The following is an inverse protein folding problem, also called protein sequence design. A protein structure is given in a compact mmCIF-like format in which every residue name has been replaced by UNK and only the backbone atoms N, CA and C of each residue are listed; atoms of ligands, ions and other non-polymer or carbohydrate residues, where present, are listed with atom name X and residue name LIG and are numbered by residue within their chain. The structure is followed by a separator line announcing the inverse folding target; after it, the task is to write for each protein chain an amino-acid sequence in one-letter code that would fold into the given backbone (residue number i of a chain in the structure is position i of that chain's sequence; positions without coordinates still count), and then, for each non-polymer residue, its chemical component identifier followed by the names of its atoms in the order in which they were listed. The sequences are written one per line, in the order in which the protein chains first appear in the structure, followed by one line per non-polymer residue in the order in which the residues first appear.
data_IF_051871882918
#
_entry.id   IF_051871882918
#
_cell.length_a   1.000
_cell.length_b   1.000
_cell.length_c   1.000
_cell.angle_alpha   90.00
_cell.angle_beta   90.00
_cell.angle_gamma   90.00
#
_symmetry.space_group_name_H-M   'P 1'
#
loop_
_entity.id
_entity.type
_entity.pdbx_description
1 polymer ?
#
# COMPACT_ATOMS: atom_id res chain seq x y z
N UNK A 1 30.39 15.73 41.47
CA UNK A 1 30.57 15.71 39.79
C UNK A 1 29.86 14.17 39.38
N UNK A 2 29.06 13.94 38.45
CA UNK A 2 29.22 12.68 37.86
C UNK A 2 29.58 12.56 36.47
N UNK A 3 29.32 11.78 35.71
CA UNK A 3 28.66 11.78 34.59
C UNK A 3 28.29 10.22 34.46
N UNK A 4 26.82 10.57 34.30
CA UNK A 4 26.03 9.23 33.72
C UNK A 4 26.58 8.49 32.55
N UNK A 5 26.84 7.29 32.59
CA UNK A 5 26.85 6.33 31.25
C UNK A 5 26.14 7.08 30.18
N UNK A 6 25.54 6.80 29.19
CA UNK A 6 24.51 6.98 28.22
C UNK A 6 24.73 4.96 28.22
N UNK A 7 23.19 4.36 28.50
CA UNK A 7 22.63 3.27 28.47
C UNK A 7 22.99 2.85 26.51
N UNK A 8 23.51 1.86 26.35
CA UNK A 8 23.56 1.51 24.95
C UNK A 8 22.28 0.59 24.29
N UNK A 9 21.01 0.56 24.69
CA UNK A 9 19.97 -0.29 24.99
C UNK A 9 18.75 0.26 24.54
N UNK A 10 18.76 1.49 24.00
CA UNK A 10 17.04 2.09 23.34
C UNK A 10 17.76 1.95 21.88
N UNK A 11 18.89 2.50 21.36
CA UNK A 11 19.08 2.72 20.08
C UNK A 11 18.47 1.20 19.14
N UNK A 12 19.44 -0.10 19.87
CA UNK A 12 19.25 -1.17 18.93
C UNK A 12 17.57 -1.50 19.20
N UNK A 13 16.70 -1.52 20.05
CA UNK A 13 15.69 -1.83 19.94
C UNK A 13 14.49 -1.05 18.96
N UNK A 14 15.33 0.26 18.95
CA UNK A 14 14.56 0.92 17.88
C UNK A 14 14.88 0.89 16.69
N UNK A 15 15.87 0.28 16.20
CA UNK A 15 16.52 0.30 14.84
C UNK A 15 15.86 -1.22 14.20
N UNK A 16 15.63 -2.04 15.26
CA UNK A 16 15.02 -3.41 15.33
C UNK A 16 13.75 -3.36 15.17
N UNK A 17 12.90 -2.54 15.67
CA UNK A 17 11.65 -2.31 15.33
C UNK A 17 11.17 -1.35 14.43
N UNK A 18 11.87 -0.55 13.99
CA UNK A 18 12.32 0.31 12.63
C UNK A 18 12.74 -0.56 11.13
N UNK A 19 13.34 -2.16 11.36
CA UNK A 19 13.58 -2.84 10.38
C UNK A 19 12.38 -3.74 10.19
N UNK A 20 11.98 -4.08 11.59
CA UNK A 20 10.43 -4.78 10.93
C UNK A 20 9.46 -4.47 10.58
N UNK A 21 8.91 -3.06 11.11
CA UNK A 21 8.08 -1.70 10.64
C UNK A 21 8.52 -1.98 8.97
N UNK A 22 9.53 -1.98 8.43
CA UNK A 22 9.85 -1.64 6.71
C UNK A 22 9.21 -2.99 6.45
N UNK A 23 10.34 -4.04 6.76
CA UNK A 23 10.11 -5.52 6.29
C UNK A 23 8.35 -5.66 6.19
N UNK A 24 7.70 -5.37 7.35
CA UNK A 24 6.32 -5.83 7.00
C UNK A 24 5.93 -4.78 5.64
N UNK A 25 5.82 -3.74 5.77
CA UNK A 25 5.64 -2.45 4.97
C UNK A 25 5.89 -3.00 3.31
N UNK A 26 6.88 -3.57 3.38
CA UNK A 26 7.66 -3.84 1.85
C UNK A 26 7.05 -5.20 1.49
N UNK A 27 6.65 -6.19 2.54
CA UNK A 27 5.70 -7.20 2.26
C UNK A 27 4.60 -7.31 1.39
N UNK A 28 3.98 -6.37 2.66
CA UNK A 28 2.46 -5.74 2.41
C UNK A 28 2.42 -5.46 0.61
N UNK A 29 3.15 -4.24 0.31
CA UNK A 29 3.39 -3.72 -1.04
C UNK A 29 3.59 -4.70 -1.90
N UNK A 30 4.50 -5.43 -1.70
CA UNK A 30 4.86 -6.40 -2.84
C UNK A 30 3.73 -7.20 -3.13
N UNK A 31 3.37 -7.85 -2.23
CA UNK A 31 1.79 -8.45 -2.14
C UNK A 31 0.69 -7.99 -2.94
N UNK A 32 0.29 -6.72 -2.95
CA UNK A 32 -0.61 -5.64 -3.03
C UNK A 32 -0.70 -5.16 -4.42
N UNK A 33 0.87 -5.29 -5.13
CA UNK A 33 1.06 -5.01 -6.09
C UNK A 33 1.30 -6.29 -6.78
N UNK A 34 1.49 -7.14 -6.74
CA UNK A 34 1.28 -8.71 -7.68
C UNK A 34 -0.12 -9.20 -7.93
N UNK A 35 -0.91 -9.18 -6.67
CA UNK A 35 -2.13 -8.91 -7.03
C UNK A 35 -3.40 -7.63 -7.66
N UNK A 36 -2.54 -6.55 -8.09
CA UNK A 36 -3.28 -5.91 -9.10
C UNK A 36 -2.49 -5.85 -10.19
N UNK A 37 -1.22 -6.33 -10.14
CA UNK A 37 -0.78 -6.58 -11.56
C UNK A 37 -1.44 -7.94 -12.27
N UNK A 38 -1.88 -9.05 -11.22
CA UNK A 38 -2.52 -9.94 -11.71
C UNK A 38 -3.84 -10.12 -12.04
N UNK A 39 -4.73 -9.11 -11.40
CA UNK A 39 -5.95 -8.75 -11.87
C UNK A 39 -5.90 -7.95 -12.92
N UNK A 40 -4.77 -6.89 -13.15
CA UNK A 40 -4.87 -5.93 -14.55
C UNK A 40 -4.67 -7.07 -15.78
N UNK A 41 -3.55 -8.11 -15.95
CA UNK A 41 -3.60 -9.10 -16.66
C UNK A 41 -4.17 -9.67 -17.17
N UNK A 42 -4.93 -10.39 -16.21
CA UNK A 42 -6.26 -10.84 -16.73
C UNK A 42 -7.48 -10.10 -17.22
N UNK A 43 -7.61 -8.95 -16.87
CA UNK A 43 -8.38 -7.98 -17.35
C UNK A 43 -8.22 -7.50 -19.20
N UNK A 44 -6.84 -7.16 -19.34
CA UNK A 44 -6.28 -6.90 -20.58
C UNK A 44 -6.39 -8.01 -21.33
N UNK A 45 -5.77 -9.57 -20.62
CA UNK A 45 -6.06 -10.55 -21.96
C UNK A 45 -7.64 -11.05 -21.97
N UNK A 46 -8.66 -10.84 -21.37
CA UNK A 46 -10.02 -10.79 -21.19
C UNK A 46 -10.26 -9.88 -22.70
N UNK A 47 -9.73 -8.93 -22.80
CA UNK A 47 -10.39 -7.62 -23.52
C UNK A 47 -10.00 -8.37 -25.13
N UNK A 48 -8.50 -9.22 -25.02
CA UNK A 48 -8.11 -9.85 -26.64
C UNK A 48 -9.13 -10.95 -27.12
N UNK A 49 -10.11 -11.47 -26.14
CA UNK A 49 -10.96 -12.11 -26.77
C UNK A 49 -12.20 -11.60 -27.53
N UNK A 50 -12.99 -12.44 -28.31
CA UNK A 50 -14.21 -11.85 -28.94
C UNK A 50 -15.13 -11.94 -27.64
N UNK A 51 -15.10 -12.45 -26.85
CA UNK A 51 -15.98 -12.64 -25.64
C UNK A 51 -15.76 -11.42 -25.06
N UNK A 52 -14.42 -11.18 -24.77
CA UNK A 52 -14.22 -9.61 -23.44
C UNK A 52 -14.71 -8.29 -24.43
N UNK A 53 -14.65 -8.00 -25.36
CA UNK A 53 -15.37 -7.16 -26.70
C UNK A 53 -17.06 -6.75 -26.13
N UNK A 54 -17.41 -7.95 -25.97
CA UNK A 54 -19.15 -8.07 -26.06
C UNK A 54 -19.36 -8.05 -24.03
N UNK A 55 -18.26 -8.37 -23.27
CA UNK A 55 -18.74 -8.95 -21.71
C UNK A 55 -17.88 -7.42 -20.97
N UNK A 56 -17.92 -6.05 -21.09
CA UNK A 56 -17.42 -4.91 -20.58
C UNK A 56 -17.27 -5.09 -18.95
N UNK A 57 -18.39 -5.68 -18.92
CA UNK A 57 -18.49 -5.59 -17.30
C UNK A 57 -17.46 -6.59 -16.45
N UNK A 58 -17.03 -7.57 -16.91
CA UNK A 58 -15.60 -7.97 -16.32
C UNK A 58 -14.48 -7.09 -16.10
N UNK A 59 -14.45 -6.64 -16.89
CA UNK A 59 -13.46 -5.08 -16.64
C UNK A 59 -13.51 -4.34 -15.59
N UNK A 60 -15.40 -3.83 -15.57
CA UNK A 60 -15.39 -2.95 -14.79
C UNK A 60 -15.37 -3.67 -13.49
N UNK A 61 -15.42 -4.69 -13.34
CA UNK A 61 -15.40 -5.08 -11.81
C UNK A 61 -13.89 -5.39 -11.57
N UNK A 62 -13.07 -5.78 -12.71
CA UNK A 62 -11.64 -6.48 -12.50
C UNK A 62 -11.11 -4.31 -11.94
N UNK A 63 -11.70 -3.57 -12.85
CA UNK A 63 -10.94 -2.08 -12.32
C UNK A 63 -11.24 -1.79 -10.47
N UNK A 64 -12.65 -2.23 -10.41
CA UNK A 64 -12.96 -1.94 -9.26
C UNK A 64 -12.44 -2.56 -8.44
N UNK A 65 -11.72 -4.21 -8.66
CA UNK A 65 -11.05 -4.69 -7.63
C UNK A 65 -9.73 -4.02 -7.50
N UNK A 66 -9.41 -3.66 -8.41
CA UNK A 66 -7.85 -3.15 -8.74
C UNK A 66 -8.04 -2.13 -7.54
N UNK A 67 -8.82 -1.14 -8.07
CA UNK A 67 -9.09 0.23 -6.87
C UNK A 67 -9.30 -0.39 -5.49
N UNK A 68 -9.90 -1.15 -5.31
CA UNK A 68 -10.14 -1.29 -3.78
C UNK A 68 -9.03 -2.14 -3.24
N UNK A 69 -8.05 -2.77 -4.11
CA UNK A 69 -6.86 -3.27 -3.36
C UNK A 69 -5.96 -2.05 -2.97
N UNK A 70 -5.91 -1.22 -4.26
CA UNK A 70 -5.09 -0.16 -4.17
C UNK A 70 -5.37 0.78 -2.72
N UNK A 71 -6.54 0.94 -2.38
CA UNK A 71 -7.14 1.65 -1.42
C UNK A 71 -7.22 1.11 0.12
N UNK A 72 -7.08 -0.45 -0.35
CA UNK A 72 -7.11 -0.89 0.67
C UNK A 72 -4.95 -1.09 1.22
N UNK A 73 -4.15 -1.07 0.29
CA UNK A 73 -2.65 -1.23 0.59
C UNK A 73 -2.38 0.21 1.04
N UNK A 74 -3.12 1.50 0.64
CA UNK A 74 -2.74 2.42 1.06
C UNK A 74 -2.89 3.07 2.83
N UNK A 75 -4.30 2.18 2.96
CA UNK A 75 -4.59 1.96 4.34
C UNK A 75 -3.72 1.99 5.32
N UNK A 76 -3.13 0.74 4.81
CA UNK A 76 -2.15 -0.56 5.62
C UNK A 76 -0.79 0.62 5.83
N UNK A 77 -0.24 0.86 4.38
CA UNK A 77 1.04 1.43 4.31
C UNK A 77 0.75 2.69 5.54
N UNK A 78 0.00 3.65 5.45
CA UNK A 78 -0.35 4.86 5.82
C UNK A 78 -0.47 4.32 7.02
N UNK A 79 -0.97 3.35 7.94
CA UNK A 79 -1.32 2.77 8.89
C UNK A 79 -0.10 2.65 9.85
N UNK A 80 1.24 1.62 9.14
CA UNK A 80 2.34 1.30 9.78
C UNK A 80 2.68 2.73 9.67
N UNK A 81 2.93 3.32 8.77
CA UNK A 81 3.60 4.90 8.72
C UNK A 81 3.17 5.80 9.75
N UNK A 82 1.96 6.07 10.25
CA UNK A 82 1.25 6.56 11.57
C UNK A 82 1.87 6.16 12.82
N UNK A 83 1.80 4.39 13.13
CA UNK A 83 2.52 3.74 14.11
C UNK A 83 3.83 4.28 14.32
N UNK A 84 4.79 4.41 13.49
CA UNK A 84 5.81 5.41 13.04
C UNK A 84 6.45 6.79 13.57
N UNK A 85 5.41 7.00 13.41
CA UNK A 85 5.29 8.59 13.25
C UNK A 85 5.64 9.23 11.79
N UNK A 86 5.48 8.50 10.92
CA UNK A 86 6.27 8.45 9.92
C UNK A 86 5.26 9.00 8.74
N UNK A 87 3.66 8.89 9.25
CA UNK A 87 2.49 9.21 8.30
C UNK A 87 2.52 10.17 7.61
N UNK A 88 2.23 10.12 6.10
CA UNK A 88 1.65 10.93 5.06
C UNK A 88 0.23 11.47 5.56
N UNK A 89 0.55 13.08 5.94
CA UNK A 89 -0.94 13.58 6.13
C UNK A 89 -1.04 14.25 4.74
N UNK A 90 -2.31 13.65 4.30
CA UNK A 90 -2.54 14.36 2.69
C UNK A 90 -2.92 15.50 3.50
N UNK A 91 -2.48 16.42 2.81
CA UNK A 91 -3.00 17.89 3.05
C UNK A 91 -4.21 17.88 1.91
N UNK A 92 -5.47 17.50 2.42
CA UNK A 92 -6.86 17.56 1.78
C UNK A 92 -6.48 18.69 0.69
N UNK A 93 -6.31 18.64 -0.58
CA UNK A 93 -6.39 19.04 -1.35
C UNK A 93 -7.34 18.71 -2.32
N UNK A 94 -8.78 18.98 -1.68
CA UNK A 94 -9.90 18.79 -2.88
C UNK A 94 -9.53 18.72 -4.44
N UNK A 95 -9.60 17.58 -4.72
CA UNK A 95 -9.72 17.49 -6.12
C UNK A 95 -10.90 18.19 -6.87
N UNK A 96 -10.56 19.38 -7.27
CA UNK A 96 -11.91 20.12 -7.84
C UNK A 96 -12.53 19.50 -8.78
N UNK A 97 -12.91 18.33 -9.20
CA UNK A 97 -13.21 17.43 -10.27
C UNK A 97 -14.60 16.39 -10.47
N UNK A 98 -14.80 16.38 -9.23
CA UNK A 98 -16.13 15.10 -9.27
C UNK A 98 -17.75 16.08 -8.40
N UNK A 99 -17.79 16.91 -9.45
CA UNK A 99 -19.06 17.41 -9.15
C UNK A 99 -20.13 16.67 -10.41
#
# INVERSE_FOLDING_TARGET
MNPAQPSPTTDSHSTRQLSNALTQVDHLVQQGCAEISAIAQLALAWLETPKGHRHLDVVARALQSIRDSAETLADYAGTEAQAMGCGYAMARTSWPGLC
#
